data_IF_749693433560
#
_entry.id   IF_749693433560
#
_cell.length_a   1.000
_cell.length_b   1.000
_cell.length_c   1.000
_cell.angle_alpha   90.00
_cell.angle_beta   90.00
_cell.angle_gamma   90.00
#
_symmetry.space_group_name_H-M   'P 1'
#
loop_
_entity.id
_entity.type
_entity.pdbx_description
1 polymer ?
#
# COMPACT_ATOMS: atom_id res chain seq x y z
N UNK A 1 -24.52 -15.85 -37.51
CA UNK A 1 -23.30 -16.17 -37.34
C UNK A 1 -22.20 -15.36 -37.00
N UNK A 2 -22.58 -14.33 -36.25
CA UNK A 2 -22.10 -13.01 -35.41
C UNK A 2 -21.25 -13.63 -34.25
N UNK A 3 -22.39 -14.16 -33.39
CA UNK A 3 -22.05 -14.24 -32.38
C UNK A 3 -21.06 -14.75 -31.55
N UNK A 4 -20.57 -16.22 -32.44
CA UNK A 4 -19.70 -16.78 -32.47
C UNK A 4 -18.10 -16.21 -32.41
N UNK A 5 -17.99 -15.15 -33.50
CA UNK A 5 -16.66 -14.21 -33.42
C UNK A 5 -16.43 -13.29 -32.43
N UNK A 6 -17.56 -13.09 -31.50
CA UNK A 6 -17.48 -11.92 -30.24
C UNK A 6 -16.82 -12.90 -29.33
N UNK A 7 -17.74 -13.90 -29.43
CA UNK A 7 -17.32 -14.65 -28.21
C UNK A 7 -15.77 -15.64 -27.89
N UNK A 8 -15.27 -15.71 -29.81
CA UNK A 8 -14.15 -16.09 -29.51
C UNK A 8 -12.68 -15.10 -29.66
N UNK A 9 -13.09 -14.09 -29.66
CA UNK A 9 -12.87 -12.81 -29.13
C UNK A 9 -12.44 -12.67 -27.65
N UNK A 10 -13.37 -12.39 -27.13
CA UNK A 10 -13.34 -12.22 -25.80
C UNK A 10 -12.38 -13.80 -25.13
N UNK A 11 -12.40 -14.87 -25.61
CA UNK A 11 -12.14 -15.90 -25.69
C UNK A 11 -10.60 -15.60 -25.82
N UNK A 12 -10.11 -15.47 -26.78
CA UNK A 12 -9.21 -14.89 -26.55
C UNK A 12 -8.50 -13.93 -26.08
N UNK A 13 -9.11 -12.51 -25.62
CA UNK A 13 -8.41 -11.87 -24.96
C UNK A 13 -8.20 -12.29 -23.64
N UNK A 14 -9.30 -13.38 -23.32
CA UNK A 14 -9.43 -14.31 -21.98
C UNK A 14 -8.30 -14.99 -21.92
N UNK A 15 -7.85 -15.62 -23.17
CA UNK A 15 -6.22 -16.45 -23.62
C UNK A 15 -4.90 -16.11 -23.34
N UNK A 16 -5.21 -14.93 -23.74
CA UNK A 16 -3.71 -14.14 -23.35
C UNK A 16 -3.97 -13.31 -22.46
N UNK A 17 -5.04 -13.32 -21.60
CA UNK A 17 -4.38 -13.96 -19.84
C UNK A 17 -4.49 -14.68 -19.20
N UNK A 18 -4.34 -15.39 -20.05
CA UNK A 18 -2.98 -16.68 -19.20
C UNK A 18 -2.87 -15.90 -17.82
N UNK A 19 -3.38 -15.99 -16.79
CA UNK A 19 -2.74 -15.68 -15.67
C UNK A 19 -1.63 -14.47 -15.46
N UNK A 20 -1.74 -13.86 -15.72
CA UNK A 20 -0.44 -13.07 -14.63
C UNK A 20 -1.02 -13.02 -13.56
N UNK A 21 -0.20 -13.69 -12.94
CA UNK A 21 0.17 -13.91 -11.92
C UNK A 21 -0.01 -12.73 -10.82
N UNK A 22 -1.08 -11.75 -10.13
CA UNK A 22 -0.73 -10.29 -9.33
C UNK A 22 -0.12 -10.75 -8.51
N UNK A 23 1.02 -9.99 -7.93
CA UNK A 23 1.48 -9.60 -6.80
C UNK A 23 1.27 -8.96 -5.78
N UNK A 24 0.93 -9.02 -4.71
CA UNK A 24 0.74 -7.84 -3.87
C UNK A 24 1.97 -7.48 -3.07
N UNK A 25 1.92 -6.16 -2.85
CA UNK A 25 2.71 -5.30 -2.15
C UNK A 25 2.64 -4.47 -1.11
N UNK A 26 2.73 -4.38 0.19
CA UNK A 26 2.14 -3.57 1.41
C UNK A 26 3.20 -2.83 1.37
N UNK A 27 2.89 -1.39 1.17
CA UNK A 27 4.08 -0.21 1.95
C UNK A 27 3.58 0.61 2.87
N UNK A 28 4.31 0.23 4.09
CA UNK A 28 4.12 0.79 5.44
C UNK A 28 4.84 1.83 5.29
N UNK A 29 4.27 3.29 5.37
CA UNK A 29 5.29 4.79 5.52
C UNK A 29 4.81 5.15 6.94
N UNK A 30 5.43 5.67 7.84
CA UNK A 30 6.02 5.46 9.00
C UNK A 30 6.55 7.16 9.23
N UNK A 31 6.08 8.09 10.39
CA UNK A 31 6.68 9.29 10.26
C UNK A 31 8.51 9.26 11.29
N UNK A 32 9.23 9.47 10.89
CA UNK A 32 10.86 9.09 11.26
C UNK A 32 10.22 9.44 13.05
N UNK A 33 11.12 8.73 14.21
CA UNK A 33 11.29 8.71 15.50
C UNK A 33 11.11 9.78 15.88
N UNK A 34 11.90 10.66 14.94
CA UNK A 34 12.37 12.39 15.65
C UNK A 34 11.28 13.51 15.68
N UNK A 35 10.44 12.84 14.57
CA UNK A 35 9.70 14.03 13.94
C UNK A 35 7.95 13.70 14.91
N UNK A 36 7.90 15.37 15.71
CA UNK A 36 6.51 14.74 15.79
C UNK A 36 5.00 14.98 15.21
N UNK A 37 4.16 13.88 15.64
CA UNK A 37 2.85 13.21 15.11
C UNK A 37 1.86 14.58 15.69
N UNK A 38 1.35 15.78 15.75
CA UNK A 38 -0.09 16.45 16.20
C UNK A 38 -0.96 15.22 15.84
N UNK A 39 -1.24 14.52 15.06
CA UNK A 39 -2.50 13.84 14.72
C UNK A 39 -2.25 12.74 15.85
N UNK A 40 -1.67 12.24 15.23
CA UNK A 40 -1.33 10.63 16.70
C UNK A 40 -1.38 11.39 17.89
N UNK A 41 -1.25 12.18 18.29
CA UNK A 41 -1.39 13.08 19.60
C UNK A 41 -2.40 13.49 20.12
N UNK A 42 -3.54 14.04 18.80
CA UNK A 42 -4.90 14.65 19.16
C UNK A 42 -5.90 12.88 19.38
N UNK A 43 -5.59 11.85 18.29
CA UNK A 43 -6.18 10.63 18.27
C UNK A 43 -6.10 9.78 19.94
N UNK A 44 -4.67 10.21 20.48
CA UNK A 44 -4.14 9.26 21.54
C UNK A 44 -5.22 9.87 22.61
N UNK A 45 -5.10 11.28 22.68
CA UNK A 45 -6.09 12.37 23.77
C UNK A 45 -7.58 11.91 23.65
N UNK A 46 -7.87 11.87 22.21
CA UNK A 46 -9.55 11.37 22.47
C UNK A 46 -9.47 9.66 22.85
N UNK A 47 -8.42 8.91 22.79
CA UNK A 47 -8.85 7.87 23.14
C UNK A 47 -8.82 7.39 24.66
N UNK A 48 -7.95 7.93 25.56
CA UNK A 48 -7.84 8.50 26.83
C UNK A 48 -9.48 8.99 27.36
N UNK A 49 -9.62 9.87 26.60
CA UNK A 49 -11.16 10.58 26.76
C UNK A 49 -12.37 9.78 27.21
N UNK A 50 -12.24 9.21 26.19
CA UNK A 50 -13.28 7.64 25.95
C UNK A 50 -12.87 6.41 27.19
N UNK A 51 -11.97 6.70 27.84
CA UNK A 51 -11.37 5.76 28.70
C UNK A 51 -10.88 4.53 28.68
N UNK A 52 -10.23 4.48 27.30
CA UNK A 52 -8.98 3.41 26.86
C UNK A 52 -7.85 3.70 27.72
N UNK A 53 -7.71 2.39 28.67
CA UNK A 53 -6.75 2.66 29.74
C UNK A 53 -5.38 1.75 28.91
N UNK A 54 -4.34 2.14 29.17
CA UNK A 54 -2.73 1.43 29.15
C UNK A 54 -1.96 1.81 27.92
N UNK A 55 -2.92 3.00 27.24
CA UNK A 55 -2.34 3.68 25.25
C UNK A 55 -1.15 4.40 25.90
N UNK A 56 0.24 3.77 25.64
CA UNK A 56 1.73 4.38 26.23
C UNK A 56 1.47 5.45 24.93
N UNK A 57 1.26 4.86 23.57
CA UNK A 57 2.19 5.21 22.18
C UNK A 57 1.02 5.42 21.38
N UNK A 58 0.97 6.11 20.49
CA UNK A 58 0.12 6.07 19.25
C UNK A 58 0.66 6.98 18.37
N UNK A 59 1.38 6.86 16.96
CA UNK A 59 1.73 6.99 15.85
C UNK A 59 1.11 6.80 14.22
N UNK A 60 0.74 7.96 14.16
CA UNK A 60 -0.31 7.57 12.10
C UNK A 60 1.04 7.26 11.70
N UNK A 61 0.30 6.82 10.31
CA UNK A 61 0.87 6.22 9.02
C UNK A 61 0.18 6.10 8.07
N UNK A 62 0.80 5.53 7.07
CA UNK A 62 0.41 5.31 5.87
C UNK A 62 0.48 3.90 5.31
N UNK A 63 -0.50 3.28 5.00
CA UNK A 63 -0.61 2.16 4.18
C UNK A 63 -1.04 1.54 2.82
N UNK A 64 0.36 1.70 1.42
CA UNK A 64 -0.15 1.38 0.00
C UNK A 64 -0.65 0.04 -0.20
N UNK A 65 -1.41 -0.52 -0.70
CA UNK A 65 -2.12 -1.48 -1.21
C UNK A 65 -1.70 -1.68 -2.51
N UNK A 66 -0.51 -2.28 -3.02
CA UNK A 66 -0.31 -2.52 -4.67
C UNK A 66 -0.48 -3.37 -5.08
N UNK A 67 -1.27 -4.01 -6.01
CA UNK A 67 -0.62 -5.30 -7.06
C UNK A 67 -0.10 -4.67 -8.30
N UNK A 68 0.64 -5.57 -8.99
CA UNK A 68 1.37 -5.50 -9.99
C UNK A 68 1.42 -6.65 -10.55
N UNK A 69 1.73 -6.94 -11.94
CA UNK A 69 2.00 -7.83 -12.61
C UNK A 69 3.39 -8.61 -12.01
N UNK A 70 3.37 -9.91 -12.75
CA UNK A 70 4.60 -10.36 -12.70
C UNK A 70 6.07 -9.55 -13.12
N UNK A 71 6.37 -8.68 -13.53
CA UNK A 71 7.10 -7.64 -13.59
C UNK A 71 7.70 -6.51 -13.03
N UNK A 72 6.82 -6.59 -11.62
CA UNK A 72 7.05 -5.82 -10.83
C UNK A 72 8.26 -6.61 -9.88
N UNK A 73 9.40 -6.07 -9.64
CA UNK A 73 10.02 -6.30 -8.63
C UNK A 73 10.04 -5.69 -7.23
N UNK A 74 10.35 -6.18 -6.23
CA UNK A 74 10.28 -5.89 -5.11
C UNK A 74 11.52 -4.57 -5.15
N UNK A 75 12.58 -4.63 -5.43
CA UNK A 75 13.97 -3.04 -5.67
C UNK A 75 12.93 -1.74 -6.66
N UNK A 76 11.94 -2.10 -7.23
CA UNK A 76 11.11 -1.14 -7.99
C UNK A 76 9.90 -0.78 -6.81
N UNK A 77 9.19 -1.56 -6.36
CA UNK A 77 8.00 -1.50 -5.36
C UNK A 77 9.39 0.27 -4.23
N UNK A 78 10.60 -0.82 -3.84
CA UNK A 78 11.54 0.43 -3.03
C UNK A 78 11.44 1.42 -3.76
N UNK A 79 11.74 1.74 -4.76
CA UNK A 79 12.05 2.63 -5.41
C UNK A 79 11.31 3.70 -5.71
N UNK A 80 10.16 3.03 -5.96
CA UNK A 80 8.46 3.62 -6.51
C UNK A 80 8.61 4.97 -4.59
N UNK A 81 8.40 3.72 -3.66
CA UNK A 81 8.32 4.30 -2.31
C UNK A 81 9.05 5.62 -1.92
N UNK A 82 10.64 5.45 -2.32
CA UNK A 82 11.42 6.05 -2.02
C UNK A 82 11.17 7.73 -2.74
N UNK A 83 10.61 7.56 -4.00
CA UNK A 83 10.56 8.53 -4.87
C UNK A 83 8.96 9.54 -4.77
N UNK A 84 8.12 8.69 -4.76
CA UNK A 84 6.91 9.16 -5.16
C UNK A 84 6.01 8.65 -3.65
N UNK A 85 6.32 8.27 -2.97
CA UNK A 85 5.30 7.04 -1.52
C UNK A 85 5.27 8.23 -0.90
N UNK A 86 6.60 8.49 -0.24
CA UNK A 86 7.02 9.08 1.28
C UNK A 86 8.11 10.70 0.51
N UNK A 87 8.01 11.66 1.84
CA UNK A 87 8.76 12.31 1.84
C UNK A 87 10.06 12.00 2.89
N UNK A 88 11.07 12.17 2.00
CA UNK A 88 12.59 11.33 2.85
C UNK A 88 12.95 11.75 3.77
N UNK A 89 12.18 13.03 3.98
CA UNK A 89 13.08 13.80 5.41
C UNK A 89 12.28 13.68 6.41
N UNK A 90 10.97 13.48 6.24
CA UNK A 90 10.25 13.11 7.78
C UNK A 90 9.91 11.71 7.82
N UNK A 91 9.98 11.30 6.63
CA UNK A 91 8.91 9.80 6.40
C UNK A 91 10.27 8.70 6.63
N UNK A 92 9.65 7.65 6.94
CA UNK A 92 10.38 5.79 6.44
C UNK A 92 9.54 5.24 5.92
N UNK A 93 10.05 4.14 5.10
CA UNK A 93 9.06 3.00 5.07
C UNK A 93 9.53 1.35 5.04
N UNK A 94 8.35 0.42 5.05
CA UNK A 94 8.98 -1.29 4.94
C UNK A 94 7.84 -1.58 3.86
N UNK A 95 8.60 -2.56 2.92
CA UNK A 95 7.96 -2.93 2.29
C UNK A 95 7.73 -4.45 2.40
N UNK A 96 6.27 -5.15 2.46
CA UNK A 96 5.69 -6.24 2.37
C UNK A 96 5.52 -6.98 1.65
N UNK A 97 5.56 -8.18 1.00
CA UNK A 97 4.84 -8.88 -0.13
C UNK A 97 5.88 -9.67 -1.20
#
# INVERSE_FOLDING_TARGET
>A
MQKFRLNLIYLIFRKNSKERRLKKYRVLVKLKPNVLDPEGNTIKQAAERMGVQGLQSLRTGKVFEIETDDSMTREKIEELAKKVLINPVIQTFEVEG
#
